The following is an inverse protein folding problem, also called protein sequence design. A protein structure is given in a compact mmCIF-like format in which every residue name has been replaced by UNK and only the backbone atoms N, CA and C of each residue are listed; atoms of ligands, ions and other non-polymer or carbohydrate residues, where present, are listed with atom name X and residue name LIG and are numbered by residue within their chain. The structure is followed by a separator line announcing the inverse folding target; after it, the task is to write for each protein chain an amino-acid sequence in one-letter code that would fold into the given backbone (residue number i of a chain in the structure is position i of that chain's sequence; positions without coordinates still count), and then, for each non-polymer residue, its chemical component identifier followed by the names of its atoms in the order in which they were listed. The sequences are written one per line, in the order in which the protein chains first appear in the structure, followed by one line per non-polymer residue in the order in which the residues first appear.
data_IF_777223465731
#
_entry.id   IF_777223465731
#
_cell.length_a   1.000
_cell.length_b   1.000
_cell.length_c   1.000
_cell.angle_alpha   90.00
_cell.angle_beta   90.00
_cell.angle_gamma   90.00
#
_symmetry.space_group_name_H-M   'P 1'
#
loop_
_entity.id
_entity.type
_entity.pdbx_description
1 polymer ?
#
# COMPACT_ATOMS: atom_id res chain seq x y z
N UNK A 1 12.77 -5.66 20.74
CA UNK A 1 13.03 -5.83 18.90
C UNK A 1 12.73 -4.57 18.53
N UNK A 2 13.53 -4.16 18.14
CA UNK A 2 13.58 -2.88 17.46
C UNK A 2 13.31 -2.72 15.96
N UNK A 3 12.73 -2.25 15.30
CA UNK A 3 12.18 -1.73 13.68
C UNK A 3 13.05 -1.34 12.93
N UNK A 4 14.37 -1.32 12.61
CA UNK A 4 14.83 -0.35 11.94
C UNK A 4 13.84 -0.13 10.66
N UNK A 5 14.40 1.66 10.83
CA UNK A 5 13.31 2.60 10.70
C UNK A 5 13.33 2.31 8.90
N UNK A 6 14.47 2.36 7.95
CA UNK A 6 14.59 1.77 7.05
C UNK A 6 13.78 0.59 6.34
N UNK A 7 13.96 -0.60 7.25
CA UNK A 7 13.12 -2.01 6.97
C UNK A 7 11.82 -1.38 6.67
N UNK A 8 11.17 -0.85 7.82
CA UNK A 8 9.86 -0.50 7.75
C UNK A 8 9.32 0.28 6.96
N UNK A 9 10.07 0.82 6.20
CA UNK A 9 9.46 1.68 5.39
C UNK A 9 9.53 1.22 4.26
N UNK A 10 11.20 0.18 3.84
CA UNK A 10 10.56 -0.42 2.44
C UNK A 10 9.75 -1.78 2.50
N UNK A 11 9.12 -2.03 3.62
CA UNK A 11 8.07 -3.38 4.41
C UNK A 11 6.84 -2.47 3.71
N UNK A 12 6.65 -1.13 4.18
CA UNK A 12 5.33 -0.09 4.35
C UNK A 12 5.20 -0.46 2.85
N UNK A 13 6.21 0.07 1.89
CA UNK A 13 6.13 0.22 0.53
C UNK A 13 6.16 -0.76 -0.73
N UNK A 14 6.21 -1.73 0.14
CA UNK A 14 6.54 -3.21 -0.52
C UNK A 14 4.55 -3.51 -0.22
N UNK A 15 4.32 -3.51 0.79
CA UNK A 15 2.70 -3.88 0.80
C UNK A 15 1.70 -2.83 0.26
N UNK A 16 2.20 -1.62 0.23
CA UNK A 16 1.44 -0.82 -0.76
C UNK A 16 1.35 -1.13 -1.93
N UNK A 17 2.32 -1.50 -2.76
CA UNK A 17 3.02 -2.20 -4.01
C UNK A 17 1.90 -3.76 -4.31
N UNK A 18 1.84 -4.80 -3.46
CA UNK A 18 1.06 -5.75 -3.20
C UNK A 18 -0.39 -5.19 -3.43
N UNK A 19 -0.96 -4.49 -2.41
CA UNK A 19 -2.35 -4.09 -1.97
C UNK A 19 -2.63 -3.59 -3.66
N UNK A 20 -2.08 -2.61 -4.29
CA UNK A 20 -2.26 -1.92 -5.36
C UNK A 20 -2.54 -2.84 -6.28
N UNK A 21 -1.31 -3.79 -6.54
CA UNK A 21 -2.10 -4.83 -7.91
C UNK A 21 -3.19 -5.95 -7.38
N UNK A 22 -3.13 -6.51 -6.19
CA UNK A 22 -4.29 -7.03 -5.65
C UNK A 22 -5.72 -6.66 -5.99
N UNK A 23 -5.75 -4.81 -5.48
CA UNK A 23 -6.93 -4.72 -5.83
C UNK A 23 -7.20 -4.53 -7.37
N UNK A 24 -5.91 -4.22 -8.62
CA UNK A 24 -6.84 -4.22 -9.99
C UNK A 24 -6.93 -5.63 -10.66
N UNK A 25 -6.38 -6.22 -9.84
CA UNK A 25 -6.55 -8.02 -10.12
C UNK A 25 -7.98 -8.20 -10.12
N UNK A 26 -8.29 -7.82 -8.83
CA UNK A 26 -10.02 -8.16 -8.42
C UNK A 26 -11.20 -7.12 -8.96
N UNK A 27 -10.13 -6.71 -9.97
CA UNK A 27 -11.46 -5.26 -10.59
C UNK A 27 -12.11 -4.52 -9.62
N UNK A 28 -11.32 -4.50 -8.54
CA UNK A 28 -11.81 -3.15 -7.60
C UNK A 28 -11.20 -1.94 -7.36
N UNK A 29 -12.50 -0.95 -7.88
CA UNK A 29 -11.80 1.00 -7.03
C UNK A 29 -11.49 1.23 -5.98
N UNK A 30 -10.68 1.86 -5.78
CA UNK A 30 -10.03 2.28 -4.35
C UNK A 30 -11.59 2.47 -3.39
N UNK A 31 -12.65 2.88 -4.28
CA UNK A 31 -14.11 3.19 -3.31
C UNK A 31 -14.47 1.54 -3.06
N UNK A 32 -14.65 0.74 -3.60
CA UNK A 32 -15.14 -0.35 -3.72
C UNK A 32 -14.27 -0.98 -2.35
N UNK A 33 -12.80 -0.86 -2.62
CA UNK A 33 -11.93 -1.82 -1.70
C UNK A 33 -12.07 -0.95 -0.15
N UNK A 34 -12.16 -0.05 0.24
CA UNK A 34 -12.64 1.09 0.85
C UNK A 34 -13.83 0.34 1.84
N UNK A 35 -14.78 0.58 1.08
CA UNK A 35 -15.85 0.00 1.40
C UNK A 35 -15.86 -1.52 2.42
N UNK A 36 -14.94 -2.48 1.56
CA UNK A 36 -14.81 -3.46 1.94
C UNK A 36 -13.86 -3.72 3.44
N UNK A 37 -12.96 -2.97 3.22
CA UNK A 37 -12.07 -3.02 4.66
C UNK A 37 -12.22 -2.10 5.64
N UNK A 38 -13.80 -0.68 5.58
CA UNK A 38 -14.26 -0.18 6.76
C UNK A 38 -13.03 1.08 7.10
N UNK A 39 -12.82 1.28 5.96
CA UNK A 39 -11.74 2.67 5.57
C UNK A 39 -12.31 3.52 4.75
N UNK A 40 -11.52 5.12 4.95
CA UNK A 40 -11.99 6.01 3.86
C UNK A 40 -11.12 5.64 2.70
N UNK A 41 -11.78 5.99 1.56
CA UNK A 41 -10.95 6.14 0.10
C UNK A 41 -9.76 6.76 0.25
N UNK A 42 -9.51 7.78 0.87
CA UNK A 42 -8.05 8.69 1.14
C UNK A 42 -7.07 7.75 1.74
N UNK A 43 -7.57 6.77 2.74
CA UNK A 43 -6.85 5.90 3.38
C UNK A 43 -6.24 5.06 2.51
N UNK A 44 -6.82 4.17 1.73
CA UNK A 44 -6.67 3.21 0.53
C UNK A 44 -5.76 3.69 -0.42
N UNK A 45 -6.03 5.21 -0.93
CA UNK A 45 -4.96 5.85 -2.07
C UNK A 45 -3.79 5.93 -1.62
N UNK A 46 -3.70 6.47 -0.10
CA UNK A 46 -2.82 6.81 0.68
C UNK A 46 -1.69 5.54 0.96
N UNK A 47 -2.05 4.31 1.17
CA UNK A 47 -1.81 3.19 1.24
C UNK A 47 -1.25 2.72 0.43
N UNK A 48 -2.32 2.64 -0.95
CA UNK A 48 -1.51 2.28 -2.76
C UNK A 48 -0.52 2.93 -3.32
N UNK A 49 -0.28 4.51 -2.87
CA UNK A 49 0.29 5.31 -3.21
C UNK A 49 1.93 5.05 -2.80
N UNK A 50 2.00 4.46 -1.34
CA UNK A 50 3.45 4.17 -1.81
C UNK A 50 4.34 3.48 -2.63
N UNK A 51 4.87 3.90 -3.45
CA UNK A 51 5.46 3.52 -4.39
C UNK A 51 6.85 2.75 -3.85
N UNK A 52 7.59 1.75 -3.94
CA UNK A 52 8.99 0.90 -3.97
C UNK A 52 10.00 2.31 -4.52
N UNK A 53 10.60 3.12 -3.39
CA UNK A 53 11.95 3.63 -3.71
C UNK A 53 12.77 2.51 -3.67
N UNK A 54 12.83 2.19 -4.91
CA UNK A 54 14.19 1.23 -5.67
C UNK A 54 15.17 1.67 -5.07
N UNK A 55 16.67 0.90 -4.30
CA UNK A 55 17.40 1.55 -4.26
C UNK A 55 18.50 2.40 -4.88
N UNK A 56 18.81 3.45 -4.14
CA UNK A 56 19.10 4.68 -5.13
C UNK A 56 20.50 4.02 -5.49
N UNK A 57 21.13 4.48 -6.26
CA UNK A 57 22.43 3.53 -6.68
C UNK A 57 23.58 4.59 -6.06
#
# INVERSE_FOLDING_TARGET
MTLDPDALDRSKQDLAGTLRTLRLQAGLTGDRLAVRCGMSQSKIETLSRLKRSGPRP
#
